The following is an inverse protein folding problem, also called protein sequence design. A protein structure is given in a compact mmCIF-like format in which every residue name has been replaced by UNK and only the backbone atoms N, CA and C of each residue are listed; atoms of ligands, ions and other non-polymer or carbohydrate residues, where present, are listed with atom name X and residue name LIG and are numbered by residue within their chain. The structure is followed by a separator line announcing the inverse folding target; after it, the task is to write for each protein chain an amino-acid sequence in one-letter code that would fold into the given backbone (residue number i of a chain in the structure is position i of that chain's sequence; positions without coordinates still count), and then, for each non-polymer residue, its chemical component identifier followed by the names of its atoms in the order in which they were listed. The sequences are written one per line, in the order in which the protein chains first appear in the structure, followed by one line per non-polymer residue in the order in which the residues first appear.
data_IF_911002820059
#
_entry.id   IF_911002820059
#
_cell.length_a   1.000
_cell.length_b   1.000
_cell.length_c   1.000
_cell.angle_alpha   90.00
_cell.angle_beta   90.00
_cell.angle_gamma   90.00
#
_symmetry.space_group_name_H-M   'P 1'
#
loop_
_entity.id
_entity.type
_entity.pdbx_description
1 polymer ?
#
# COMPACT_ATOMS: atom_id res chain seq x y z
N UNK A 1 1.68 -13.85 8.28
CA UNK A 1 2.04 -12.39 8.45
C UNK A 1 1.35 -11.41 7.08
N UNK A 2 0.47 -10.47 7.36
CA UNK A 2 0.23 -9.48 6.98
C UNK A 2 0.81 -7.86 7.37
N UNK A 3 1.44 -8.20 5.35
CA UNK A 3 2.03 -7.02 4.99
C UNK A 3 2.05 -6.06 3.71
N UNK A 4 1.65 -5.00 4.14
CA UNK A 4 1.64 -3.99 2.57
C UNK A 4 2.80 -3.32 2.33
N UNK A 5 3.34 -3.26 1.09
CA UNK A 5 4.59 -2.37 0.82
C UNK A 5 4.19 -1.82 -0.14
N UNK A 6 4.28 -0.15 -0.06
CA UNK A 6 3.75 1.04 -1.04
C UNK A 6 5.15 1.83 -1.28
N UNK A 7 5.89 2.15 -2.63
CA UNK A 7 6.32 3.12 -3.00
C UNK A 7 5.66 3.88 -3.90
N UNK A 8 6.25 5.12 -4.24
CA UNK A 8 5.96 6.31 -5.00
C UNK A 8 7.09 6.68 -5.41
N UNK A 9 6.82 7.67 -6.88
CA UNK A 9 7.29 8.16 -7.72
C UNK A 9 8.25 9.64 -7.17
N UNK A 10 8.55 9.86 -6.17
CA UNK A 10 8.90 11.09 -5.79
C UNK A 10 9.29 12.08 -6.99
N UNK A 11 10.25 11.24 -7.88
CA UNK A 11 10.58 12.09 -9.34
C UNK A 11 9.28 12.49 -10.20
N UNK A 12 8.65 11.75 -10.09
CA UNK A 12 7.29 12.18 -11.07
C UNK A 12 6.78 13.29 -9.94
N UNK A 13 6.46 13.21 -8.82
CA UNK A 13 5.49 13.84 -7.85
C UNK A 13 6.04 15.51 -7.95
N UNK A 14 7.54 15.59 -7.56
CA UNK A 14 8.37 16.85 -8.30
C UNK A 14 8.55 17.60 -9.18
N UNK A 15 8.36 16.37 -10.64
CA UNK A 15 8.67 17.00 -11.93
C UNK A 15 6.88 18.14 -12.19
N UNK A 16 5.70 17.01 -11.77
CA UNK A 16 4.18 17.60 -12.08
C UNK A 16 3.97 18.33 -11.17
N UNK A 17 4.17 18.94 -10.08
CA UNK A 17 4.15 19.71 -8.99
C UNK A 17 2.76 19.99 -8.99
N UNK A 18 1.68 19.31 -8.96
CA UNK A 18 0.15 19.09 -8.36
C UNK A 18 -0.06 18.67 -7.07
N UNK A 19 1.27 17.92 -6.21
CA UNK A 19 1.18 17.80 -4.67
C UNK A 19 2.81 18.09 -4.74
N UNK A 20 2.97 18.18 -3.25
CA UNK A 20 4.01 18.06 -2.31
C UNK A 20 3.98 16.35 -2.51
N UNK A 21 5.61 15.92 -2.07
CA UNK A 21 5.98 14.51 -1.92
C UNK A 21 5.60 14.43 -0.36
N UNK A 22 5.75 15.54 0.64
CA UNK A 22 4.94 15.41 2.16
C UNK A 22 3.90 15.27 2.53
N UNK A 23 2.74 15.83 1.05
CA UNK A 23 1.60 16.40 1.29
C UNK A 23 0.87 14.53 1.19
N UNK A 24 1.50 13.96 -0.14
CA UNK A 24 0.88 12.61 -0.65
C UNK A 24 1.72 11.87 1.09
N UNK A 25 2.93 11.44 1.60
CA UNK A 25 3.22 10.67 2.57
C UNK A 25 2.38 11.22 3.93
N UNK A 26 1.68 12.76 3.88
CA UNK A 26 1.00 12.55 4.75
C UNK A 26 -0.44 11.96 4.73
N UNK A 27 -1.06 11.88 3.57
CA UNK A 27 -2.47 11.65 3.27
C UNK A 27 -2.05 10.05 3.27
N UNK A 28 -1.72 9.53 3.06
CA UNK A 28 -0.93 8.11 3.09
C UNK A 28 -0.78 7.35 4.68
N UNK A 29 -0.22 8.32 5.40
CA UNK A 29 -0.18 8.12 6.99
C UNK A 29 -1.54 8.26 7.79
N UNK A 30 -2.24 9.56 6.91
CA UNK A 30 -3.40 9.33 7.59
C UNK A 30 -4.75 7.96 6.97
N UNK A 31 -4.54 7.52 5.89
CA UNK A 31 -4.93 6.79 5.71
C UNK A 31 -4.75 5.36 6.71
N UNK A 32 -3.67 5.25 7.12
CA UNK A 32 -3.17 3.90 8.01
C UNK A 32 -3.40 3.96 9.61
N UNK A 33 -3.08 5.88 9.85
CA UNK A 33 -3.79 5.83 11.12
C UNK A 33 -4.34 5.71 12.51
N UNK A 34 -5.62 4.76 11.64
CA UNK A 34 -6.82 4.22 12.56
C UNK A 34 -6.44 2.90 13.08
N UNK A 35 -5.87 2.52 11.94
CA UNK A 35 -5.82 0.63 11.88
C UNK A 35 -4.22 0.62 13.17
N UNK A 36 -3.52 1.63 13.59
CA UNK A 36 -2.38 1.35 14.40
C UNK A 36 -1.29 0.27 13.69
N UNK A 37 -1.67 0.18 12.85
CA UNK A 37 -0.11 -0.69 11.97
C UNK A 37 1.44 -0.11 12.20
N UNK A 38 2.11 -1.33 12.26
CA UNK A 38 3.40 -1.17 12.62
C UNK A 38 3.99 -0.60 10.74
N UNK A 39 4.57 0.79 11.28
CA UNK A 39 5.25 1.04 9.89
C UNK A 39 6.39 1.22 9.91
N UNK A 40 7.38 0.94 8.81
CA UNK A 40 8.56 0.92 8.96
C UNK A 40 8.96 1.23 7.58
N UNK A 41 10.50 1.68 7.08
CA UNK A 41 10.66 2.11 5.67
C UNK A 41 11.95 1.76 5.03
N UNK A 42 12.10 0.95 4.04
CA UNK A 42 13.29 0.17 3.37
C UNK A 42 14.24 1.65 3.23
N UNK A 43 15.70 1.18 2.43
CA UNK A 43 16.35 2.29 1.90
C UNK A 43 16.23 2.95 0.64
N UNK A 44 15.25 2.32 0.25
CA UNK A 44 14.77 2.85 -1.23
C UNK A 44 14.04 3.98 -1.19
N UNK A 45 12.99 3.74 -0.02
CA UNK A 45 11.91 4.74 0.47
C UNK A 45 10.44 3.86 0.68
N UNK A 46 10.49 2.54 0.12
CA UNK A 46 9.41 1.95 0.22
C UNK A 46 8.95 1.95 1.71
N UNK A 47 7.35 2.08 1.74
CA UNK A 47 7.13 1.86 3.14
C UNK A 47 6.46 0.59 3.43
N UNK A 48 6.62 -0.08 4.59
CA UNK A 48 6.01 -1.37 5.13
C UNK A 48 5.16 -1.22 5.88
N UNK A 49 3.81 -1.69 5.65
CA UNK A 49 3.42 -1.54 6.87
C UNK A 49 2.62 -3.28 7.18
N UNK A 50 2.67 -3.64 8.75
CA UNK A 50 2.89 -4.66 8.91
C UNK A 50 1.88 -4.84 10.31
N UNK A 51 0.96 -5.73 9.77
CA UNK A 51 -0.41 -6.54 11.20
C UNK A 51 0.86 -6.18 12.33
N UNK A 52 -0.35 -6.21 13.17
CA UNK A 52 -0.12 -6.84 14.56
C UNK A 52 -0.28 -7.86 15.28
N UNK A 53 -1.07 -8.35 14.75
CA UNK A 53 -1.37 -9.63 14.84
C UNK A 53 -2.99 -9.34 15.50
N UNK A 54 -3.60 -8.60 14.91
CA UNK A 54 -4.94 -8.20 15.74
C UNK A 54 -6.38 -8.75 14.53
N UNK A 55 -6.91 -9.32 14.93
CA UNK A 55 -8.20 -10.03 14.21
C UNK A 55 -8.68 -9.38 12.83
N UNK A 56 -8.84 -8.22 13.08
CA UNK A 56 -9.44 -6.68 12.33
C UNK A 56 -8.05 -6.52 11.36
N UNK A 57 -6.94 -6.95 11.30
CA UNK A 57 -6.13 -6.59 10.34
C UNK A 57 -6.17 -6.59 9.06
N UNK A 58 -6.39 -8.11 8.70
CA UNK A 58 -6.70 -8.47 7.30
C UNK A 58 -8.12 -7.23 6.57
N UNK A 59 -9.55 -7.21 7.12
CA UNK A 59 -10.48 -6.24 6.74
C UNK A 59 -9.60 -5.19 6.80
N UNK A 60 -8.40 -4.91 7.89
CA UNK A 60 -8.06 -3.17 7.68
C UNK A 60 -7.12 -3.06 6.51
N UNK A 61 -6.24 -4.16 5.96
CA UNK A 61 -5.70 -4.05 4.55
C UNK A 61 -6.18 -3.83 3.71
N UNK A 62 -7.47 -4.96 3.53
CA UNK A 62 -8.46 -4.51 2.26
C UNK A 62 -9.16 -3.83 2.59
N UNK A 63 -9.78 -2.84 3.74
CA UNK A 63 -10.51 -1.53 3.36
C UNK A 63 -9.28 -0.35 2.85
N UNK A 64 -8.09 -0.54 2.94
CA UNK A 64 -6.83 0.57 2.79
C UNK A 64 -6.16 0.16 1.53
N UNK A 65 -6.47 -0.88 0.91
CA UNK A 65 -6.15 -1.59 -0.47
C UNK A 65 -7.73 -0.39 -1.46
N UNK A 66 -8.94 -1.19 -0.98
CA UNK A 66 -9.70 -0.61 -1.86
C UNK A 66 -10.01 0.96 -1.40
N UNK A 67 -9.87 1.52 -0.73
CA UNK A 67 -10.16 3.14 -0.72
C UNK A 67 -8.90 3.83 -1.13
N UNK A 68 -7.43 3.08 -1.44
CA UNK A 68 -6.25 4.17 -2.44
C UNK A 68 -6.31 3.65 -3.78
N UNK A 69 -7.10 2.97 -3.96
CA UNK A 69 -7.39 2.31 -5.85
C UNK A 69 -7.94 3.37 -6.41
N UNK A 70 -9.03 3.85 -4.91
CA UNK A 70 -10.07 4.98 -5.78
C UNK A 70 -9.03 6.60 -5.73
N UNK A 71 -8.28 6.60 -5.67
CA UNK A 71 -7.67 7.96 -5.42
C UNK A 71 -6.53 7.97 -6.48
N UNK A 72 -6.71 9.04 -7.44
CA UNK A 72 -6.15 9.26 -8.45
C UNK A 72 -4.52 10.05 -7.66
N UNK A 73 -4.65 10.75 -6.72
CA UNK A 73 -3.22 10.97 -6.09
C UNK A 73 -2.52 10.09 -5.42
N UNK A 74 -2.65 9.01 -5.61
CA UNK A 74 -2.23 7.85 -4.75
C UNK A 74 -2.00 7.20 -6.48
N UNK A 75 -2.81 6.47 -7.45
CA UNK A 75 -2.30 5.77 -8.47
C UNK A 75 -1.49 6.30 -9.39
N UNK A 76 -2.01 7.32 -9.85
CA UNK A 76 -0.62 8.47 -10.45
C UNK A 76 0.60 8.22 -9.95
N UNK A 77 0.92 8.22 -8.93
CA UNK A 77 2.47 7.96 -8.50
C UNK A 77 2.88 7.18 -7.64
N UNK A 78 2.19 5.56 -7.80
CA UNK A 78 2.57 4.70 -6.90
C UNK A 78 3.68 3.58 -8.07
N UNK A 79 4.51 3.20 -7.73
CA UNK A 79 5.40 2.35 -8.40
C UNK A 79 5.53 0.87 -7.98
N UNK A 80 5.40 0.45 -6.95
CA UNK A 80 5.37 -0.94 -5.91
C UNK A 80 4.06 -0.84 -5.24
N UNK A 81 3.29 -1.38 -4.77
CA UNK A 81 1.89 -1.75 -4.29
C UNK A 81 1.63 -3.44 -4.46
N UNK A 82 2.60 -4.16 -3.28
CA UNK A 82 2.70 -5.39 -3.11
C UNK A 82 2.43 -6.26 -1.36
N UNK A 83 0.89 -6.48 -1.51
CA UNK A 83 0.52 -7.43 -0.34
C UNK A 83 1.31 -9.16 -0.14
N UNK A 84 1.44 -9.06 0.91
CA UNK A 84 1.77 -10.16 1.50
C UNK A 84 0.40 -10.71 2.36
N UNK A 85 -0.03 -11.86 2.27
CA UNK A 85 -1.34 -12.29 2.90
C UNK A 85 -1.21 -13.58 3.35
N UNK A 86 -1.28 -13.53 4.71
CA UNK A 86 -1.14 -15.03 5.00
C UNK A 86 -2.51 -15.66 5.58
N UNK A 87 -3.53 -15.18 5.11
CA UNK A 87 -5.15 -15.61 5.99
C UNK A 87 -5.54 -16.87 5.49
N UNK A 88 -4.78 -17.18 4.45
CA UNK A 88 -4.63 -19.07 3.65
C UNK A 88 -3.89 -19.76 4.35
N UNK A 89 -3.15 -18.93 5.11
CA UNK A 89 -1.74 -19.81 5.24
C UNK A 89 -1.75 -20.58 6.21
N UNK A 90 -0.53 -21.27 6.49
CA UNK A 90 -0.58 -22.88 7.70
C UNK A 90 -0.16 -21.95 9.00
N UNK A 91 0.56 -21.32 8.82
CA UNK A 91 1.22 -19.87 9.76
C UNK A 91 1.42 -18.62 9.23
N UNK A 92 2.58 -17.81 9.99
CA UNK A 92 2.51 -16.23 9.21
C UNK A 92 4.13 -16.12 8.32
N UNK A 93 4.46 -17.72 8.24
CA UNK A 93 5.60 -17.49 7.00
C UNK A 93 5.19 -18.54 5.97
N UNK A 94 3.84 -18.83 5.71
CA UNK A 94 3.12 -19.21 4.62
C UNK A 94 2.31 -18.40 4.48
N UNK A 95 2.71 -17.30 3.27
CA UNK A 95 2.02 -16.09 2.63
C UNK A 95 1.56 -16.21 1.00
N UNK A 96 0.74 -15.63 0.24
CA UNK A 96 0.70 -15.50 -0.93
C UNK A 96 1.19 -14.08 -1.05
N UNK A 97 1.76 -13.59 -2.15
CA UNK A 97 2.05 -12.05 -2.49
C UNK A 97 1.71 -11.88 -3.99
N UNK A 98 0.85 -10.96 -3.67
CA UNK A 98 0.30 -10.28 -4.49
C UNK A 98 0.71 -8.49 -5.06
N UNK A 99 1.03 -8.73 -6.25
CA UNK A 99 1.18 -7.20 -6.94
C UNK A 99 -0.06 -6.53 -7.01
N UNK A 100 -0.84 -5.41 -6.24
CA UNK A 100 -1.74 -4.94 -6.01
C UNK A 100 -1.96 -4.10 -7.76
N UNK A 101 -0.68 -3.12 -7.72
CA UNK A 101 -0.67 -2.78 -8.76
C UNK A 101 -1.03 -2.98 -10.10
N UNK A 102 -0.10 -3.64 -10.74
CA UNK A 102 -0.65 -5.37 -11.53
C UNK A 102 -2.11 -5.44 -11.79
N UNK A 103 -2.63 -5.79 -10.35
CA UNK A 103 -3.78 -6.30 -10.66
C UNK A 103 -4.83 -4.73 -10.71
N UNK A 104 -4.47 -3.78 -10.53
CA UNK A 104 -5.61 -2.50 -10.55
C UNK A 104 -5.18 -2.09 -11.96
N UNK A 105 -4.30 -2.05 -12.22
CA UNK A 105 -3.73 -1.59 -14.39
C UNK A 105 -3.57 -2.17 -15.07
N UNK A 106 -3.60 -3.79 -14.72
CA UNK A 106 -3.81 -4.76 -16.27
C UNK A 106 -5.85 -4.83 -16.15
N UNK A 107 -6.34 -4.64 -14.97
CA UNK A 107 -8.30 -4.50 -15.33
C UNK A 107 -8.44 -3.30 -16.01
N UNK A 108 -7.82 -1.74 -15.12
CA UNK A 108 -7.68 -1.05 -16.68
C UNK A 108 -7.70 -1.14 -17.85
N UNK A 109 -6.61 -2.03 -18.25
CA UNK A 109 -6.15 -2.07 -19.79
C UNK A 109 -7.25 -2.99 -20.27
N UNK A 110 -8.17 -3.79 -20.02
CA UNK A 110 -8.67 -4.34 -20.66
C UNK A 110 -10.40 -3.68 -20.32
N UNK A 111 -10.75 -2.97 -20.35
CA UNK A 111 -12.01 -2.18 -20.15
C UNK A 111 -12.65 -1.15 -21.60
#
# INVERSE_FOLDING_TARGET
MLKLEIKLDEDKILAEQKYTVESIYQALEQAFAKYRLKKTQEPDGTLCFIGNGNPKDYGAFGCIITSLKEKTWFMDYVTKWIWYNSDDGENEEDFAVEDVLYHYTKKLSVA
#
